data_IF_563160338109
#
_entry.id   IF_563160338109
#
_cell.length_a   1.000
_cell.length_b   1.000
_cell.length_c   1.000
_cell.angle_alpha   90.00
_cell.angle_beta   90.00
_cell.angle_gamma   90.00
#
_symmetry.space_group_name_H-M   'P 1'
#
loop_
_entity.id
_entity.type
_entity.pdbx_description
1 polymer ?
#
# COMPACT_ATOMS: atom_id res chain seq x y z
N UNK A 1 25.29 29.61 31.83
CA UNK A 1 24.11 30.42 31.70
C UNK A 1 23.67 31.35 30.27
N UNK A 2 22.87 31.27 29.88
CA UNK A 2 21.77 32.32 28.73
C UNK A 2 22.33 33.74 29.53
N UNK A 3 22.93 34.43 27.99
CA UNK A 3 22.83 35.94 28.33
C UNK A 3 21.39 37.11 28.20
N UNK A 4 21.44 37.64 28.90
CA UNK A 4 20.30 38.51 29.15
C UNK A 4 20.13 38.94 27.32
N UNK A 5 20.84 39.31 26.66
CA UNK A 5 20.40 39.69 25.20
C UNK A 5 20.08 38.20 24.49
N UNK A 6 20.32 37.14 24.37
CA UNK A 6 19.75 35.93 23.94
C UNK A 6 18.48 35.72 24.63
N UNK A 7 18.09 36.26 25.93
CA UNK A 7 16.52 35.94 27.04
C UNK A 7 15.82 36.84 25.45
N UNK A 8 16.35 38.61 25.77
CA UNK A 8 15.49 39.39 24.96
C UNK A 8 15.39 38.55 22.95
N UNK A 9 16.01 38.12 22.80
CA UNK A 9 16.00 38.14 21.70
C UNK A 9 14.93 36.92 21.60
N UNK A 10 15.24 36.27 22.36
CA UNK A 10 13.71 35.01 22.32
C UNK A 10 12.51 35.59 22.65
N UNK A 11 12.33 36.52 23.54
CA UNK A 11 11.45 37.09 23.92
C UNK A 11 10.54 38.23 22.84
N UNK A 12 11.68 38.76 22.05
CA UNK A 12 11.10 39.26 20.65
C UNK A 12 11.13 38.26 19.43
N UNK A 13 10.95 37.08 19.53
CA UNK A 13 10.92 36.15 18.57
C UNK A 13 9.31 35.52 18.76
N UNK A 14 9.17 35.40 19.61
CA UNK A 14 7.63 35.14 20.24
C UNK A 14 6.53 36.45 20.79
N UNK A 15 7.09 37.11 20.68
CA UNK A 15 5.84 38.74 20.66
C UNK A 15 5.89 38.94 19.56
N UNK A 16 6.20 38.96 18.53
CA UNK A 16 5.65 38.96 17.12
C UNK A 16 4.02 38.55 17.10
N UNK A 17 2.93 39.48 17.39
CA UNK A 17 1.67 38.30 17.00
C UNK A 17 2.06 37.92 15.43
N UNK A 18 1.38 36.34 15.60
CA UNK A 18 1.72 35.86 14.45
C UNK A 18 0.75 35.98 13.82
N UNK A 19 0.90 37.00 12.61
CA UNK A 19 -0.13 36.92 11.59
C UNK A 19 -0.73 35.17 11.66
N UNK A 20 -2.41 35.39 11.38
CA UNK A 20 -2.44 33.79 11.41
C UNK A 20 -1.85 33.28 10.39
N UNK A 21 -1.31 32.07 10.30
CA UNK A 21 -0.66 31.29 9.72
C UNK A 21 -1.09 30.86 8.69
N UNK A 22 -1.04 31.06 7.41
CA UNK A 22 -1.72 30.65 6.43
C UNK A 22 -1.65 28.90 6.31
N UNK A 23 -1.38 28.41 7.30
CA UNK A 23 -1.58 26.76 7.35
C UNK A 23 -1.43 26.28 8.35
N UNK A 24 -2.53 25.53 8.91
CA UNK A 24 -2.47 24.65 10.19
C UNK A 24 -1.14 24.25 10.87
N UNK A 25 -0.88 23.49 11.72
CA UNK A 25 0.23 23.36 12.06
C UNK A 25 0.43 22.25 12.48
N UNK A 26 1.82 21.25 12.49
CA UNK A 26 1.64 19.68 12.65
C UNK A 26 2.19 19.31 14.23
N UNK A 27 1.70 18.44 15.30
CA UNK A 27 1.79 18.51 16.67
C UNK A 27 3.11 17.43 16.55
N UNK A 28 3.01 16.80 15.32
CA UNK A 28 4.75 15.90 15.18
C UNK A 28 5.85 16.66 14.96
N UNK A 29 5.50 18.30 14.45
CA UNK A 29 6.52 18.67 14.61
C UNK A 29 6.81 19.69 15.61
N UNK A 30 6.13 20.07 16.75
CA UNK A 30 6.02 20.62 17.94
C UNK A 30 5.08 22.39 17.82
N UNK A 31 4.75 21.93 16.54
CA UNK A 31 3.38 23.16 16.59
C UNK A 31 2.30 23.08 17.29
N UNK A 32 1.53 23.44 18.35
CA UNK A 32 0.52 23.41 18.70
C UNK A 32 -0.82 24.22 17.88
N UNK A 33 -0.68 24.39 16.78
CA UNK A 33 -1.62 25.54 16.41
C UNK A 33 -2.73 24.70 15.54
N UNK A 34 -2.85 23.18 16.11
CA UNK A 34 -3.75 23.12 15.47
C UNK A 34 -5.19 23.07 15.00
N UNK A 35 -5.75 22.27 13.70
CA UNK A 35 -7.10 22.63 13.45
C UNK A 35 -8.24 21.82 14.00
N UNK A 36 -8.12 22.88 15.51
CA UNK A 36 -9.32 22.57 16.44
C UNK A 36 -11.01 23.12 16.02
N UNK A 37 -10.91 23.83 14.67
CA UNK A 37 -12.36 24.05 14.55
C UNK A 37 -12.75 23.01 13.61
N UNK A 38 -13.91 22.77 13.75
CA UNK A 38 -15.04 21.64 13.49
C UNK A 38 -15.31 22.19 11.59
N UNK A 39 -15.93 23.01 11.44
CA UNK A 39 -16.22 23.75 10.47
C UNK A 39 -14.92 24.13 9.45
N UNK A 40 -13.46 23.92 9.74
CA UNK A 40 -12.17 24.33 9.13
C UNK A 40 -12.08 23.08 8.92
N UNK A 41 -12.46 21.49 9.66
CA UNK A 41 -11.86 20.40 9.69
C UNK A 41 -12.64 20.24 8.28
N UNK A 42 -14.14 19.87 8.17
CA UNK A 42 -15.06 19.77 7.32
C UNK A 42 -14.39 20.68 5.99
N UNK A 43 -14.21 21.35 5.86
CA UNK A 43 -14.13 22.41 4.62
C UNK A 43 -12.84 21.89 4.31
N UNK A 44 -11.70 21.65 4.96
CA UNK A 44 -10.21 21.02 4.52
C UNK A 44 -10.91 19.33 3.82
N UNK A 45 -11.56 18.80 4.87
CA UNK A 45 -12.07 17.47 3.97
C UNK A 45 -12.45 17.05 3.26
N UNK A 46 -13.68 18.09 2.70
CA UNK A 46 -14.34 18.06 1.67
C UNK A 46 -13.63 18.64 0.58
N UNK A 47 -12.08 19.88 0.65
CA UNK A 47 -11.90 19.88 0.16
C UNK A 47 -10.41 18.94 -0.97
N UNK A 48 -10.36 18.30 0.23
CA UNK A 48 -9.25 17.29 -0.22
C UNK A 48 -9.80 16.32 -0.51
N UNK A 49 -11.13 15.40 -0.55
CA UNK A 49 -12.30 14.78 -1.60
C UNK A 49 -12.34 15.20 -2.91
N UNK A 50 -12.27 16.40 -3.17
CA UNK A 50 -12.54 17.09 -4.24
C UNK A 50 -11.21 16.91 -5.21
N UNK A 51 -9.72 17.01 -4.59
CA UNK A 51 -8.28 16.86 -5.16
C UNK A 51 -8.10 15.30 -5.19
N UNK A 52 -8.92 14.36 -4.64
CA UNK A 52 -8.60 12.64 -4.68
C UNK A 52 -9.17 12.65 -6.53
N UNK A 53 -10.39 13.63 -6.74
CA UNK A 53 -10.92 12.66 -7.90
C UNK A 53 -10.13 13.72 -8.81
N UNK A 54 -9.40 14.29 -8.70
CA UNK A 54 -8.84 15.31 -10.04
C UNK A 54 -8.09 13.93 -11.14
N UNK A 55 -7.72 14.07 -12.33
CA UNK A 55 -7.12 13.15 -13.03
C UNK A 55 -5.87 12.83 -12.60
N UNK A 56 -4.88 13.69 -12.34
CA UNK A 56 -3.93 14.15 -11.83
C UNK A 56 -3.50 14.77 -10.05
N UNK A 57 -4.20 13.39 -9.06
CA UNK A 57 -4.20 14.00 -7.67
C UNK A 57 -2.84 14.72 -7.77
N UNK A 58 -3.18 15.64 -6.62
CA UNK A 58 -1.78 16.59 -6.14
C UNK A 58 -1.64 15.31 -5.04
N UNK A 59 -0.85 14.37 -4.78
CA UNK A 59 -0.46 13.29 -3.86
C UNK A 59 -0.03 13.54 -3.07
N UNK A 60 1.23 14.91 -3.00
CA UNK A 60 1.55 15.26 -1.49
C UNK A 60 1.19 15.93 -0.82
N UNK A 61 -0.04 16.84 -1.41
CA UNK A 61 -0.85 17.53 -0.92
C UNK A 61 -1.97 17.24 0.09
N UNK A 62 -2.51 16.41 -0.82
CA UNK A 62 -3.42 14.90 -0.43
C UNK A 62 -3.29 14.56 1.34
N UNK A 63 -1.74 13.85 0.62
CA UNK A 63 -1.39 12.70 1.91
C UNK A 63 -1.25 14.15 3.48
N UNK A 64 -0.70 15.14 3.25
CA UNK A 64 -0.32 16.35 4.21
C UNK A 64 -1.74 16.84 4.74
N UNK A 65 -2.75 17.28 3.95
CA UNK A 65 -3.82 17.54 4.58
C UNK A 65 -4.68 16.23 4.92
N UNK A 66 -4.64 15.17 4.86
CA UNK A 66 -4.83 14.22 5.35
C UNK A 66 -4.24 14.11 6.93
N UNK A 67 -2.77 14.02 6.89
CA UNK A 67 -1.97 14.14 8.21
C UNK A 67 -2.57 15.27 9.01
N UNK A 68 -2.91 16.18 8.55
CA UNK A 68 -3.30 17.90 9.50
C UNK A 68 -4.74 16.95 10.09
N UNK A 69 -5.32 16.28 9.16
CA UNK A 69 -7.00 16.04 10.27
C UNK A 69 -6.65 14.89 10.84
N UNK A 70 -5.74 14.09 10.93
CA UNK A 70 -5.43 12.60 11.44
C UNK A 70 -4.99 14.03 12.86
N UNK A 71 -4.21 14.54 12.85
CA UNK A 71 -3.29 15.88 14.17
C UNK A 71 -4.71 16.18 14.46
N UNK A 72 -5.44 16.71 14.16
CA UNK A 72 -6.69 17.39 14.45
C UNK A 72 -7.40 16.81 15.29
N UNK A 73 -7.47 15.32 15.27
CA UNK A 73 -8.56 14.68 15.74
C UNK A 73 -8.36 13.69 16.81
N UNK A 74 -6.96 14.12 17.26
CA UNK A 74 -5.77 12.87 18.21
C UNK A 74 -6.71 13.06 19.49
N UNK A 75 -6.66 13.73 19.93
CA UNK A 75 -7.76 14.24 21.39
C UNK A 75 -9.18 13.51 21.00
N UNK A 76 -9.65 13.31 20.43
CA UNK A 76 -11.26 12.62 20.01
C UNK A 76 -11.56 11.63 20.25
N UNK A 77 -12.04 10.53 20.69
CA UNK A 77 -12.38 9.26 20.91
C UNK A 77 -12.39 8.76 19.74
N UNK A 78 -12.00 7.81 19.54
CA UNK A 78 -11.75 6.37 18.55
C UNK A 78 -13.19 5.96 17.84
N UNK A 79 -14.27 6.50 18.85
CA UNK A 79 -15.77 6.38 18.70
C UNK A 79 -16.60 7.46 18.01
N UNK A 80 -16.11 8.20 17.58
CA UNK A 80 -16.47 9.75 16.79
C UNK A 80 -16.52 9.26 15.38
N UNK A 81 -17.70 9.45 14.84
CA UNK A 81 -18.12 9.08 13.74
C UNK A 81 -17.06 9.89 12.27
N UNK A 82 -16.35 11.36 12.89
CA UNK A 82 -15.64 12.44 12.26
C UNK A 82 -13.87 11.69 11.79
N UNK A 83 -13.83 11.22 13.23
CA UNK A 83 -12.88 10.71 13.56
C UNK A 83 -12.42 9.38 12.42
N UNK A 84 -13.63 8.07 12.56
CA UNK A 84 -13.55 7.19 11.66
C UNK A 84 -13.59 7.38 10.30
N UNK A 85 -14.86 8.45 9.96
CA UNK A 85 -14.38 8.69 8.35
C UNK A 85 -12.81 9.24 8.01
N UNK A 86 -12.38 9.98 8.64
CA UNK A 86 -11.36 10.20 8.61
C UNK A 86 -9.70 9.70 8.81
N UNK A 87 -10.17 8.62 9.49
CA UNK A 87 -9.11 7.43 9.51
C UNK A 87 -8.96 6.43 8.39
N UNK A 88 -10.68 5.99 7.65
CA UNK A 88 -10.84 5.20 6.57
C UNK A 88 -10.91 5.86 5.43
N UNK A 89 -10.55 7.14 4.88
CA UNK A 89 -10.48 7.47 3.93
C UNK A 89 -8.68 7.82 3.86
N UNK A 90 -8.46 8.15 5.00
CA UNK A 90 -6.59 8.30 4.76
C UNK A 90 -6.11 6.73 4.34
N UNK A 91 -6.72 5.87 4.86
CA UNK A 91 -5.95 4.49 4.62
C UNK A 91 -6.62 4.29 2.73
N UNK A 92 -7.80 4.45 2.45
CA UNK A 92 -8.15 3.91 1.02
C UNK A 92 -7.32 4.87 0.11
N UNK A 93 -7.07 6.29 0.53
CA UNK A 93 -6.36 7.23 -0.61
C UNK A 93 -5.14 7.27 -0.11
N UNK A 94 -4.12 6.57 0.57
CA UNK A 94 -2.98 6.40 1.02
C UNK A 94 -2.54 4.87 0.44
N UNK A 95 -3.29 3.98 0.49
CA UNK A 95 -3.42 2.65 -0.76
C UNK A 95 -3.02 2.95 -1.92
N UNK A 96 -4.19 4.04 -2.13
CA UNK A 96 -4.38 4.13 -4.01
C UNK A 96 -3.01 4.50 -4.49
N UNK A 97 -2.34 5.74 -3.65
CA UNK A 97 -1.27 6.43 -3.93
C UNK A 97 0.51 5.65 -3.68
N UNK A 98 0.30 3.87 -3.01
CA UNK A 98 1.55 3.16 -2.54
C UNK A 98 1.81 3.68 -1.54
N UNK A 99 1.50 4.67 -0.82
CA UNK A 99 2.18 4.95 0.26
C UNK A 99 2.32 4.38 1.71
N UNK A 100 3.31 3.35 1.35
CA UNK A 100 3.34 2.22 2.69
C UNK A 100 3.85 3.11 4.28
N UNK A 101 4.54 3.77 3.99
CA UNK A 101 4.72 4.88 5.37
C UNK A 101 3.01 5.25 6.01
N UNK A 102 2.44 5.75 5.36
CA UNK A 102 0.85 6.21 5.77
C UNK A 102 0.23 5.18 5.87
N UNK A 103 -0.33 3.86 4.88
CA UNK A 103 -1.27 2.88 4.73
C UNK A 103 -1.06 2.13 6.30
N UNK A 104 -0.01 1.32 6.09
CA UNK A 104 0.50 0.66 7.02
C UNK A 104 0.21 0.88 8.50
N UNK A 105 0.77 1.81 9.47
CA UNK A 105 0.70 2.03 10.66
C UNK A 105 -1.19 2.84 11.04
N UNK A 106 -1.29 3.08 9.84
CA UNK A 106 -3.07 3.67 9.92
C UNK A 106 -3.64 2.05 9.67
N UNK A 107 -3.62 1.26 9.41
CA UNK A 107 -4.05 -0.60 8.76
C UNK A 107 -4.30 -1.23 10.18
N UNK A 108 -2.89 -1.05 10.87
CA UNK A 108 -2.91 -1.83 12.17
C UNK A 108 -2.86 -0.77 13.28
N UNK A 109 -3.34 0.22 13.23
CA UNK A 109 -3.81 1.06 14.42
C UNK A 109 -5.59 0.66 14.09
N UNK A 110 -6.53 1.20 12.99
CA UNK A 110 -7.63 0.87 12.61
C UNK A 110 -8.30 -0.41 12.87
N UNK A 111 -7.52 -1.60 12.41
CA UNK A 111 -8.13 -2.82 12.39
C UNK A 111 -7.70 -3.01 13.77
N UNK A 112 -7.00 -2.72 14.89
CA UNK A 112 -7.23 -2.74 16.20
C UNK A 112 -8.07 -1.87 17.44
N UNK A 113 -7.96 -1.05 17.00
CA UNK A 113 -8.97 0.05 17.81
C UNK A 113 -10.42 0.47 16.95
N UNK A 114 -10.81 0.35 15.98
CA UNK A 114 -12.24 1.10 15.51
C UNK A 114 -12.83 -0.04 15.05
N UNK A 115 -14.33 0.27 15.51
CA UNK A 115 -15.65 -0.56 15.05
C UNK A 115 -16.07 -0.22 13.61
N UNK A 116 -15.09 -1.72 12.87
CA UNK A 116 -15.49 -1.36 11.06
C UNK A 116 -16.56 -1.87 11.03
N UNK A 117 -17.15 -1.81 10.14
CA UNK A 117 -18.15 -2.47 9.62
C UNK A 117 -17.77 -3.65 8.24
N UNK A 118 -18.67 -4.85 8.52
CA UNK A 118 -18.39 -5.78 7.56
C UNK A 118 -17.07 -5.73 6.24
N UNK A 119 -17.41 -4.67 5.58
CA UNK A 119 -17.12 -4.48 4.33
C UNK A 119 -15.53 -3.57 4.45
N UNK A 120 -15.60 -2.80 5.47
CA UNK A 120 -14.16 -1.83 5.92
C UNK A 120 -13.47 -2.46 6.18
N UNK A 121 -13.79 -4.25 7.54
CA UNK A 121 -13.05 -5.13 7.77
C UNK A 121 -12.33 -6.14 6.74
N UNK A 122 -13.36 -6.31 5.69
CA UNK A 122 -12.66 -7.25 4.65
C UNK A 122 -11.41 -6.43 3.72
N UNK A 123 -11.91 -5.13 3.41
CA UNK A 123 -11.29 -4.44 2.92
C UNK A 123 -9.94 -3.92 3.53
N UNK A 124 -9.75 -3.72 4.66
CA UNK A 124 -8.54 -3.68 5.09
C UNK A 124 -7.32 -4.76 4.97
N UNK A 125 -7.93 -5.78 6.12
CA UNK A 125 -7.41 -7.02 5.91
C UNK A 125 -7.22 -7.42 4.62
N UNK A 126 -8.02 -7.23 3.83
CA UNK A 126 -7.17 -7.56 2.46
C UNK A 126 -5.73 -6.76 2.17
N UNK A 127 -5.73 -5.72 2.29
CA UNK A 127 -4.92 -4.87 2.57
C UNK A 127 -3.83 -5.38 2.99
N UNK A 128 -3.70 -5.83 4.39
CA UNK A 128 -3.11 -6.10 5.17
C UNK A 128 -2.44 -7.28 5.09
N UNK A 129 -3.26 -8.84 4.43
CA UNK A 129 -3.11 -9.67 3.76
C UNK A 129 -1.68 -9.60 2.59
N UNK A 130 -2.43 -8.77 1.62
CA UNK A 130 -1.65 -8.66 0.29
C UNK A 130 -0.08 -7.69 0.45
N UNK A 131 -0.15 -6.63 1.65
CA UNK A 131 1.22 -6.06 1.76
C UNK A 131 2.14 -7.09 2.49
N UNK A 132 1.88 -7.76 3.02
CA UNK A 132 2.42 -8.97 4.44
C UNK A 132 2.89 -10.08 3.22
N UNK A 133 1.97 -10.28 2.11
CA UNK A 133 2.51 -11.62 1.31
C UNK A 133 3.37 -11.03 0.09
N UNK A 134 2.96 -9.99 -0.47
CA UNK A 134 3.79 -9.40 -1.98
C UNK A 134 5.26 -8.48 -1.43
N UNK A 135 5.00 -7.74 -0.17
CA UNK A 135 5.92 -6.92 0.22
C UNK A 135 6.40 -7.33 0.95
N UNK A 136 6.41 -7.62 2.20
CA UNK A 136 6.91 -8.27 3.04
C UNK A 136 7.69 -9.46 3.06
N UNK A 137 7.04 -10.29 1.97
CA UNK A 137 6.96 -11.96 1.94
C UNK A 137 6.63 -12.88 3.63
N UNK A 138 6.14 -11.93 4.65
CA UNK A 138 5.65 -12.84 5.64
C UNK A 138 4.66 -13.49 5.78
N UNK A 139 4.40 -14.70 4.99
CA UNK A 139 3.78 -15.64 4.36
C UNK A 139 2.84 -15.92 5.86
N UNK A 140 3.55 -16.36 6.67
CA UNK A 140 2.79 -16.87 7.80
C UNK A 140 2.32 -15.90 8.74
N UNK A 141 3.01 -14.73 8.93
CA UNK A 141 1.96 -13.35 9.30
C UNK A 141 0.99 -13.16 8.41
N UNK A 142 0.81 -13.51 7.31
CA UNK A 142 -0.43 -13.10 6.24
C UNK A 142 -1.73 -14.08 6.39
N UNK A 143 -1.46 -15.36 6.46
CA UNK A 143 -1.98 -16.51 6.89
C UNK A 143 -2.65 -16.50 8.26
N UNK A 144 -1.89 -16.20 9.22
CA UNK A 144 -2.72 -15.74 10.87
C UNK A 144 -3.20 -14.65 10.40
N UNK A 145 -3.37 -13.32 10.15
CA UNK A 145 -3.86 -12.27 9.71
C UNK A 145 -5.30 -12.60 9.40
N UNK A 146 -5.41 -13.56 7.85
CA UNK A 146 -6.21 -14.08 7.38
C UNK A 146 -7.25 -14.47 7.93
N UNK A 147 -6.90 -15.61 8.77
CA UNK A 147 -7.89 -16.37 9.64
C UNK A 147 -7.96 -15.58 10.66
N UNK A 148 -7.61 -14.28 11.64
CA UNK A 148 -8.06 -13.84 12.33
C UNK A 148 -9.02 -12.80 11.83
N UNK A 149 -9.48 -12.65 11.09
CA UNK A 149 -10.56 -11.59 10.47
C UNK A 149 -11.23 -12.13 9.51
N UNK A 150 -11.08 -13.32 9.00
CA UNK A 150 -12.52 -14.12 9.00
C UNK A 150 -13.21 -14.49 9.28
N UNK A 151 -13.01 -15.25 10.11
CA UNK A 151 -13.81 -15.64 11.40
C UNK A 151 -14.71 -14.40 11.81
N UNK A 152 -14.10 -13.41 11.67
CA UNK A 152 -15.24 -12.05 12.36
C UNK A 152 -16.02 -11.73 11.38
N UNK A 153 -15.89 -12.04 9.92
CA UNK A 153 -16.99 -11.77 8.92
C UNK A 153 -17.77 -12.75 8.42
N UNK A 154 -19.24 -12.15 8.46
CA UNK A 154 -20.36 -13.25 8.10
C UNK A 154 -19.85 -13.79 6.65
N UNK A 155 -20.33 -14.83 6.86
CA UNK A 155 -20.22 -15.89 6.05
C UNK A 155 -20.38 -15.28 4.18
N UNK A 156 -21.17 -14.98 3.89
CA UNK A 156 -21.96 -14.27 2.89
C UNK A 156 -21.57 -12.58 2.59
N UNK A 157 -20.48 -12.02 3.61
CA UNK A 157 -20.56 -10.60 3.21
C UNK A 157 -19.51 -10.69 2.04
N UNK A 158 -19.36 -9.49 2.21
CA UNK A 158 -18.92 -9.02 0.84
C UNK A 158 -17.39 -8.85 0.97
N UNK A 159 -17.54 -8.13 2.52
CA UNK A 159 -16.15 -8.07 3.17
C UNK A 159 -15.49 -9.37 3.10
N UNK A 160 -16.05 -10.53 3.11
CA UNK A 160 -15.29 -11.59 3.47
C UNK A 160 -14.65 -12.41 2.27
N UNK A 161 -15.92 -12.08 0.89
CA UNK A 161 -15.07 -12.53 -0.47
C UNK A 161 -13.83 -11.83 -0.80
N UNK A 162 -13.77 -10.47 -0.29
CA UNK A 162 -12.63 -9.73 -0.31
C UNK A 162 -11.56 -10.16 -0.32
N UNK A 163 -11.25 -10.38 1.35
CA UNK A 163 -10.46 -11.15 2.08
C UNK A 163 -10.26 -12.72 1.27
N UNK A 164 -11.08 -13.43 0.92
CA UNK A 164 -10.80 -14.66 0.45
C UNK A 164 -10.19 -14.76 -1.07
N UNK A 165 -10.68 -13.48 -1.60
CA UNK A 165 -10.09 -13.27 -2.53
C UNK A 165 -8.41 -12.87 -2.50
N UNK A 166 -8.24 -12.15 -1.81
CA UNK A 166 -6.62 -11.51 -1.37
C UNK A 166 -5.62 -13.03 -1.06
N UNK A 167 -6.70 -13.57 -0.05
CA UNK A 167 -5.70 -15.38 0.72
C UNK A 167 -5.38 -16.17 -0.68
N UNK A 168 -6.35 -16.26 -2.06
CA UNK A 168 -5.98 -16.99 -2.92
C UNK A 168 -4.76 -16.75 -3.82
N UNK A 169 -4.66 -15.19 -3.79
CA UNK A 169 -3.21 -14.60 -4.28
C UNK A 169 -2.21 -14.80 -3.28
N UNK A 170 -2.01 -14.74 -2.37
CA UNK A 170 -1.24 -15.65 -1.16
C UNK A 170 -1.13 -17.04 -1.53
N UNK A 171 -2.57 -17.76 -1.66
CA UNK A 171 -1.78 -19.27 -1.83
C UNK A 171 -0.54 -19.64 -3.42
N UNK A 172 -1.45 -18.44 -4.52
CA UNK A 172 -0.23 -18.95 -5.37
C UNK A 172 1.07 -18.61 -5.28
N UNK A 173 1.89 -17.73 -4.26
CA UNK A 173 2.92 -17.85 -3.87
C UNK A 173 3.31 -18.75 -3.25
N UNK A 174 2.83 -19.06 -2.02
CA UNK A 174 2.74 -20.47 -1.04
C UNK A 174 2.85 -21.51 -2.25
N UNK A 175 2.07 -21.90 -2.58
CA UNK A 175 2.33 -23.22 -3.74
C UNK A 175 3.38 -23.09 -5.01
N UNK A 176 3.78 -21.66 -4.95
CA UNK A 176 4.62 -21.46 -6.43
C UNK A 176 4.19 -21.67 -7.58
N UNK A 177 3.00 -21.54 -8.32
CA UNK A 177 2.15 -21.20 -9.10
C UNK A 177 2.28 -20.05 -9.69
N UNK A 178 2.81 -19.80 -10.07
CA UNK A 178 3.55 -18.36 -10.60
C UNK A 178 3.13 -18.04 -12.75
N UNK A 179 2.82 -19.83 -13.12
CA UNK A 179 2.16 -19.30 -14.11
C UNK A 179 1.06 -18.68 -14.02
N UNK A 180 0.00 -19.00 -12.96
CA UNK A 180 -1.62 -18.31 -12.56
C UNK A 180 -1.40 -17.02 -12.22
N UNK A 181 0.02 -16.56 -11.26
CA UNK A 181 0.22 -15.60 -10.67
C UNK A 181 0.11 -14.44 -11.23
N UNK A 182 1.20 -14.64 -12.78
CA UNK A 182 1.51 -13.75 -13.89
C UNK A 182 0.39 -13.63 -14.50
N UNK A 183 -0.55 -14.57 -14.80
CA UNK A 183 -1.92 -14.40 -15.63
C UNK A 183 -2.75 -13.80 -15.01
N UNK A 184 -2.80 -13.48 -13.69
CA UNK A 184 -3.86 -12.87 -12.43
C UNK A 184 -2.80 -11.24 -12.77
N UNK A 185 -1.75 -11.32 -12.47
CA UNK A 185 -1.47 -9.81 -13.01
C UNK A 185 -1.27 -9.24 -13.79
N UNK A 186 -1.30 -9.84 -15.19
CA UNK A 186 -1.70 -9.25 -16.31
C UNK A 186 -2.79 -8.83 -16.50
N UNK A 187 -3.82 -10.21 -15.97
CA UNK A 187 -5.53 -9.60 -15.99
C UNK A 187 -5.60 -8.22 -15.33
N UNK A 188 -4.45 -8.09 -14.27
CA UNK A 188 -4.83 -6.62 -13.41
C UNK A 188 -4.34 -5.33 -13.95
N UNK A 189 -3.57 -5.44 -14.80
CA UNK A 189 -3.40 -4.27 -15.98
C UNK A 189 -4.22 -3.71 -16.83
N UNK A 190 -4.91 -4.42 -17.15
CA UNK A 190 -6.13 -4.06 -18.00
C UNK A 190 -7.46 -4.15 -17.90
N UNK A 191 -7.75 -4.48 -15.99
CA UNK A 191 -8.75 -4.23 -15.46
C UNK A 191 -9.24 -3.12 -14.51
N UNK A 192 -9.51 -1.95 -14.47
CA UNK A 192 -9.46 -0.97 -13.11
C UNK A 192 -10.57 -1.00 -12.24
N UNK A 193 -10.69 -2.06 -11.89
CA UNK A 193 -11.60 -2.60 -11.03
C UNK A 193 -10.31 -3.57 -10.03
N UNK A 194 -9.49 -3.96 -10.55
CA UNK A 194 -8.25 -4.66 -9.81
C UNK A 194 -6.81 -3.42 -9.82
N UNK A 195 -7.35 -2.30 -9.71
CA UNK A 195 -6.17 -1.14 -9.44
C UNK A 195 -5.65 -1.66 -8.40
N UNK A 196 -6.50 -2.20 -7.36
CA UNK A 196 -5.72 -2.09 -5.76
C UNK A 196 -4.62 -3.43 -5.78
N UNK A 197 -5.20 -4.54 -6.28
CA UNK A 197 -4.95 -5.65 -6.07
C UNK A 197 -3.55 -5.18 -7.26
N UNK A 198 -3.44 -5.03 -8.21
CA UNK A 198 -2.72 -4.42 -9.14
C UNK A 198 -1.10 -3.94 -8.62
N UNK A 199 -1.54 -2.78 -7.54
CA UNK A 199 -0.63 -2.23 -6.95
C UNK A 199 -0.25 -2.56 -5.94
N UNK A 200 -0.21 -3.57 -5.38
CA UNK A 200 0.07 -4.92 -4.48
C UNK A 200 1.09 -6.00 -4.77
N UNK A 201 0.75 -6.37 -6.32
CA UNK A 201 1.59 -7.53 -7.15
C UNK A 201 2.61 -7.03 -7.63
N UNK A 202 2.43 -5.20 -7.84
CA UNK A 202 3.74 -4.98 -8.29
C UNK A 202 4.62 -4.25 -7.53
N UNK A 203 4.29 -4.44 -6.25
CA UNK A 203 5.01 -4.52 -5.32
C UNK A 203 6.26 -5.57 -4.67
N UNK A 204 5.45 -6.41 -4.97
CA UNK A 204 6.19 -7.84 -5.26
C UNK A 204 7.02 -8.71 -6.24
N UNK A 205 6.51 -7.72 -7.29
CA UNK A 205 6.56 -8.13 -8.67
C UNK A 205 8.30 -8.73 -9.04
N UNK A 206 9.30 -7.92 -8.60
CA UNK A 206 10.54 -8.26 -8.80
C UNK A 206 10.95 -9.50 -8.01
N UNK A 207 10.25 -9.70 -6.71
CA UNK A 207 10.84 -11.02 -6.03
C UNK A 207 9.99 -12.50 -6.27
N UNK A 208 8.49 -12.20 -7.17
CA UNK A 208 8.23 -13.68 -7.61
C UNK A 208 8.80 -13.73 -8.62
N UNK A 209 9.25 -13.09 -9.88
CA UNK A 209 10.34 -13.05 -10.94
C UNK A 209 11.65 -13.71 -10.96
N UNK A 210 11.92 -13.09 -9.70
CA UNK A 210 13.32 -13.70 -9.32
C UNK A 210 13.44 -15.19 -8.62
N UNK A 211 12.06 -15.81 -8.01
CA UNK A 211 12.13 -16.80 -7.69
C UNK A 211 11.52 -17.62 -8.81
N UNK A 212 10.66 -17.43 -9.16
CA UNK A 212 10.26 -17.89 -11.09
C UNK A 212 11.73 -18.01 -11.61
N UNK A 213 12.34 -17.40 -12.25
CA UNK A 213 13.71 -17.46 -13.17
C UNK A 213 14.58 -18.58 -12.17
N UNK A 214 14.62 -18.24 -11.44
CA UNK A 214 15.44 -19.26 -10.17
C UNK A 214 15.17 -20.84 -9.99
N UNK A 215 13.78 -20.79 -10.40
CA UNK A 215 13.13 -22.24 -10.44
C UNK A 215 13.46 -23.09 -11.90
N UNK A 216 13.35 -22.02 -13.03
CA UNK A 216 13.22 -22.40 -14.75
C UNK A 216 15.11 -22.75 -14.88
N UNK A 217 16.17 -22.13 -13.41
CA UNK A 217 17.49 -22.20 -13.99
C UNK A 217 17.90 -23.35 -13.02
N UNK A 218 17.00 -24.06 -12.27
CA UNK A 218 17.60 -25.56 -11.34
C UNK A 218 16.92 -26.50 -12.54
N UNK A 219 15.46 -26.61 -13.23
CA UNK A 219 14.85 -27.79 -14.10
C UNK A 219 14.84 -27.65 -15.43
N UNK A 220 16.13 -26.25 -16.49
CA UNK A 220 15.68 -26.35 -17.94
C UNK A 220 16.95 -25.95 -18.13
N UNK A 221 17.38 -26.35 -19.10
CA UNK A 221 18.80 -26.19 -20.43
C UNK A 221 17.51 -25.64 -21.14
N UNK A 222 17.24 -25.40 -22.01
CA UNK A 222 16.79 -24.92 -23.45
C UNK A 222 15.07 -24.89 -23.28
N UNK A 223 14.44 -23.55 -23.48
CA UNK A 223 12.97 -23.52 -23.34
C UNK A 223 12.78 -22.63 -25.03
N UNK A 224 11.45 -23.40 -25.49
CA UNK A 224 11.14 -22.46 -26.45
C UNK A 224 10.55 -21.03 -26.14
N UNK A 225 11.36 -20.02 -27.03
CA UNK A 225 10.40 -18.39 -26.69
C UNK A 225 9.17 -18.19 -26.41
N UNK A 226 8.53 -19.02 -27.35
CA UNK A 226 6.73 -18.31 -27.17
C UNK A 226 6.03 -19.26 -25.99
N UNK A 227 6.91 -20.51 -25.25
CA UNK A 227 6.39 -21.14 -23.95
C UNK A 227 6.90 -20.14 -22.87
N UNK A 228 8.09 -19.01 -22.59
CA UNK A 228 8.29 -18.25 -22.00
C UNK A 228 7.80 -16.91 -22.18
N UNK A 229 7.10 -16.91 -23.17
CA UNK A 229 6.46 -15.47 -23.39
C UNK A 229 4.61 -15.78 -22.80
N UNK A 230 4.23 -17.10 -22.89
CA UNK A 230 2.88 -17.68 -22.49
C UNK A 230 3.19 -17.86 -21.06
N UNK A 231 4.26 -18.01 -20.59
CA UNK A 231 4.17 -18.39 -19.33
C UNK A 231 3.84 -16.99 -18.36
N UNK A 232 5.62 -16.17 -18.68
CA UNK A 232 5.15 -14.97 -18.38
C UNK A 232 4.48 -13.78 -18.07
N UNK A 233 3.82 -14.44 -19.36
CA UNK A 233 2.42 -12.60 -20.05
C UNK A 233 3.19 -11.58 -20.09
N UNK A 234 4.33 -11.18 -20.14
CA UNK A 234 5.33 -10.23 -20.33
C UNK A 234 6.50 -10.22 -21.16
N UNK A 235 6.62 -8.70 -21.16
CA UNK A 235 8.27 -8.85 -21.99
C UNK A 235 9.28 -9.42 -21.68
N UNK A 236 9.82 -10.35 -22.58
CA UNK A 236 10.71 -11.67 -22.30
C UNK A 236 11.83 -10.85 -22.27
N UNK A 237 12.46 -9.08 -23.03
CA UNK A 237 13.22 -8.94 -23.28
C UNK A 237 13.78 -8.01 -21.86
N UNK A 238 12.94 -7.51 -21.33
CA UNK A 238 12.80 -6.73 -20.18
C UNK A 238 13.11 -7.75 -19.06
N UNK A 239 12.70 -9.49 -18.95
CA UNK A 239 12.89 -10.26 -18.35
C UNK A 239 14.26 -10.83 -17.96
N UNK A 240 14.75 -11.24 -19.55
CA UNK A 240 15.70 -11.39 -19.52
C UNK A 240 17.14 -11.02 -19.53
N UNK A 241 16.91 -9.49 -19.09
CA UNK A 241 18.11 -8.21 -18.90
C UNK A 241 18.65 -8.62 -17.63
N UNK A 242 18.26 -9.02 -16.55
CA UNK A 242 18.67 -9.46 -15.55
C UNK A 242 18.86 -10.67 -14.65
N UNK A 243 18.76 -11.62 -16.24
CA UNK A 243 19.05 -12.76 -16.11
C UNK A 243 20.58 -13.23 -16.79
N UNK A 244 20.64 -14.74 -16.44
CA UNK A 244 21.97 -15.73 -16.99
C UNK A 244 21.56 -16.06 -18.66
N UNK A 245 19.95 -15.82 -19.13
CA UNK A 245 19.61 -16.48 -20.51
C UNK A 245 19.67 -15.92 -21.58
N UNK A 246 20.11 -16.96 -22.73
CA UNK A 246 20.21 -16.03 -23.80
C UNK A 246 19.80 -16.87 -25.13
N UNK A 247 18.83 -15.81 -25.66
CA UNK A 247 18.29 -15.79 -26.78
C UNK A 247 19.23 -16.37 -27.84
N UNK A 248 18.44 -17.32 -28.36
CA UNK A 248 19.19 -18.92 -29.88
C UNK A 248 17.92 -18.88 -30.53
N UNK A 249 17.85 -18.44 -31.88
CA UNK A 249 16.92 -18.22 -32.64
C UNK A 249 15.37 -18.28 -31.66
N UNK A 250 15.07 -19.52 -32.03
CA UNK A 250 13.23 -19.76 -31.59
C UNK A 250 13.79 -20.14 -29.96
N UNK A 251 14.51 -20.06 -29.05
CA UNK A 251 14.73 -20.83 -27.80
C UNK A 251 15.58 -20.22 -27.23
N UNK A 252 15.01 -20.14 -25.47
CA UNK A 252 16.06 -19.55 -24.77
C UNK A 252 17.05 -20.47 -24.07
N UNK A 253 18.62 -20.16 -24.47
CA UNK A 253 19.26 -20.94 -23.37
C UNK A 253 18.89 -20.70 -21.87
N UNK A 254 18.55 -21.40 -21.01
CA UNK A 254 19.02 -20.89 -19.85
C UNK A 254 20.35 -21.67 -19.05
N UNK A 255 20.69 -22.73 -19.05
CA UNK A 255 22.04 -22.86 -19.03
C UNK A 255 22.42 -23.80 -20.03
N UNK A 256 23.66 -23.53 -19.67
CA UNK A 256 25.18 -24.39 -20.71
C UNK A 256 25.45 -25.54 -19.86
N UNK A 257 25.48 -26.74 -20.77
CA UNK A 257 25.97 -27.94 -20.30
C UNK A 257 27.83 -27.99 -20.27
N UNK A 258 28.20 -27.93 -19.21
CA UNK A 258 29.52 -27.97 -19.55
C UNK A 258 29.82 -29.83 -19.66
N UNK A 259 30.41 -30.18 -20.77
CA UNK A 259 31.00 -30.97 -20.85
C UNK A 259 32.13 -31.25 -20.44
N UNK A 260 32.60 -32.53 -19.01
CA UNK A 260 33.05 -32.63 -18.20
C UNK A 260 33.89 -33.66 -19.37
#
# INVERSE_FOLDING_TARGET
>A
MATEEQLKRRRERFSKESNKPSSYGLVSRGDDLRLKDEQERKKLFSHIKKLCGEKSPPRDEILLGLRKLREAILDKPIVDNEANEIYVFSIQESVKFGHYQTYLPLLLNVLKGLKLDSDQLGEFSSYLVLHLSHFNQEYQKAIRVYFEYRDQLPINSYGREQLNHSFELVKLLILQKYDRWFRYYHECQYNPKLSIQLLFLKMGYHQVVAHAINTFNRSYFILPTQYLQDYFQTDLNELIKDSSWKVQNDSIVIRERHRQ
#
